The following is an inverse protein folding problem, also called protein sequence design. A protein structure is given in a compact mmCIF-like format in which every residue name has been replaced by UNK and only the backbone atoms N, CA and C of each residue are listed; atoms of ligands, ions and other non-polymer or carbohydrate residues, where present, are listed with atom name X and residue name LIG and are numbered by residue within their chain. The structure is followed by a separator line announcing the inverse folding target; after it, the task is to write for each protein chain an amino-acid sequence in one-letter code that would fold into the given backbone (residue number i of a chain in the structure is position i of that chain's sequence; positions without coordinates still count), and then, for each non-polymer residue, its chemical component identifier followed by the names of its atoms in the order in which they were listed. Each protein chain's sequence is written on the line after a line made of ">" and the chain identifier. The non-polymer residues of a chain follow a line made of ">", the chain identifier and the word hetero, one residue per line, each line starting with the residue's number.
data_IF_078222581242
#
_entry.id   IF_078222581242
#
_cell.length_a   1.000
_cell.length_b   1.000
_cell.length_c   1.000
_cell.angle_alpha   90.00
_cell.angle_beta   90.00
_cell.angle_gamma   90.00
#
_symmetry.space_group_name_H-M   'P 1'
#
loop_
_entity.id
_entity.type
_entity.pdbx_description
1 polymer ?
#
# COMPACT_ATOMS: atom_id res chain seq x y z
N UNK A 1 9.85 -34.80 -47.26
CA UNK A 1 11.09 -33.77 -47.34
C UNK A 1 10.39 -32.19 -47.35
N UNK A 2 11.40 -31.40 -46.57
CA UNK A 2 11.10 -30.35 -46.31
C UNK A 2 10.53 -29.49 -47.06
N UNK A 3 10.17 -28.17 -46.69
CA UNK A 3 9.93 -26.97 -46.82
C UNK A 3 9.83 -25.67 -45.46
N UNK A 4 10.97 -25.11 -45.76
CA UNK A 4 11.92 -24.08 -44.32
C UNK A 4 11.14 -22.85 -45.37
N UNK A 5 10.89 -21.96 -44.27
CA UNK A 5 10.81 -20.84 -43.82
C UNK A 5 10.77 -19.98 -44.87
N UNK A 6 9.41 -18.53 -44.79
CA UNK A 6 9.64 -17.15 -44.04
C UNK A 6 7.81 -16.82 -43.97
N UNK A 7 8.10 -16.14 -42.53
CA UNK A 7 8.47 -15.10 -42.54
C UNK A 7 7.37 -13.86 -42.08
N UNK A 8 6.42 -13.80 -41.19
CA UNK A 8 5.56 -12.50 -40.53
C UNK A 8 4.61 -11.02 -41.77
N UNK A 9 3.73 -11.69 -40.97
CA UNK A 9 2.64 -10.08 -41.01
C UNK A 9 1.62 -10.86 -39.88
N UNK A 10 1.98 -10.06 -38.90
CA UNK A 10 1.03 -9.87 -37.67
C UNK A 10 0.15 -8.85 -37.99
N UNK A 11 -0.89 -9.00 -38.15
CA UNK A 11 -1.62 -7.46 -38.53
C UNK A 11 -2.06 -6.69 -37.33
N UNK A 12 -1.20 -5.36 -37.63
CA UNK A 12 -1.17 -4.14 -36.45
C UNK A 12 -2.06 -3.69 -36.54
N UNK A 13 -3.75 -3.51 -36.60
CA UNK A 13 -5.17 -3.56 -36.78
C UNK A 13 -5.47 -3.49 -35.96
N UNK A 14 -5.65 -3.21 -34.41
CA UNK A 14 -6.94 -2.67 -33.44
C UNK A 14 -6.57 -1.86 -32.16
N UNK A 15 -5.80 -0.87 -32.11
CA UNK A 15 -5.56 0.46 -31.46
C UNK A 15 -6.43 0.64 -31.13
N UNK A 16 -7.57 0.18 -30.39
CA UNK A 16 -9.20 1.44 -30.44
C UNK A 16 -9.27 1.94 -29.21
N UNK A 17 -9.31 2.83 -29.03
CA UNK A 17 -9.83 3.92 -28.06
C UNK A 17 -10.85 3.61 -27.39
N UNK A 18 -11.12 2.72 -25.96
CA UNK A 18 -12.88 2.61 -25.85
C UNK A 18 -13.41 3.56 -24.77
N UNK A 19 -14.56 3.64 -24.76
CA UNK A 19 -15.41 4.47 -24.28
C UNK A 19 -16.24 3.53 -23.34
N UNK A 20 -15.76 3.30 -21.63
CA UNK A 20 -16.90 3.23 -20.65
C UNK A 20 -17.86 3.95 -20.62
N UNK A 21 -19.03 3.16 -20.70
CA UNK A 21 -20.26 3.71 -20.24
C UNK A 21 -21.19 3.39 -18.85
N UNK A 22 -21.14 4.28 -18.04
CA UNK A 22 -22.00 4.08 -17.00
C UNK A 22 -23.45 3.95 -17.04
N UNK A 23 -24.20 2.58 -16.95
CA UNK A 23 -25.66 2.57 -17.46
C UNK A 23 -26.19 2.47 -15.82
N UNK A 24 -27.30 3.24 -15.73
CA UNK A 24 -27.84 2.98 -14.51
C UNK A 24 -29.32 1.70 -14.49
N UNK A 25 -29.32 1.55 -13.59
CA UNK A 25 -30.55 0.27 -13.17
C UNK A 25 -31.61 0.94 -12.97
N UNK A 26 -32.86 0.43 -14.29
CA UNK A 26 -34.18 1.17 -14.07
C UNK A 26 -34.52 1.35 -13.00
N UNK A 27 -35.32 2.75 -12.85
CA UNK A 27 -35.90 3.45 -11.52
C UNK A 27 -36.89 2.36 -11.13
N UNK A 28 -37.01 1.66 -10.62
CA UNK A 28 -38.31 0.68 -9.91
C UNK A 28 -38.28 0.55 -8.32
N UNK A 29 -38.17 1.36 -7.65
CA UNK A 29 -38.44 1.06 -6.14
C UNK A 29 -37.77 2.00 -4.89
N UNK A 30 -39.02 3.07 -4.20
CA UNK A 30 -38.69 3.86 -3.43
C UNK A 30 -37.80 3.11 -2.03
N UNK A 31 -36.84 4.28 -1.54
CA UNK A 31 -35.92 4.09 -0.36
C UNK A 31 -34.92 3.35 -0.94
N UNK A 32 -33.92 4.36 -1.65
CA UNK A 32 -32.54 3.49 -1.67
C UNK A 32 -31.38 4.87 -1.23
N UNK A 33 -30.61 4.31 -0.61
CA UNK A 33 -29.31 5.05 -0.41
C UNK A 33 -28.95 5.28 -1.59
N UNK A 34 -28.80 6.17 -2.13
CA UNK A 34 -28.29 6.05 -3.78
C UNK A 34 -26.65 5.54 -3.47
N UNK A 35 -26.35 4.95 -3.66
CA UNK A 35 -25.29 3.53 -4.50
C UNK A 35 -25.07 4.30 -5.85
N UNK A 36 -23.70 5.54 -5.72
CA UNK A 36 -23.80 6.22 -7.09
C UNK A 36 -23.14 5.07 -8.55
N UNK A 37 -23.06 4.06 -8.00
CA UNK A 37 -22.22 2.75 -8.89
C UNK A 37 -22.68 1.36 -8.23
N UNK A 38 -23.85 1.06 -9.34
CA UNK A 38 -24.70 -0.77 -9.32
C UNK A 38 -24.02 -0.94 -10.07
N UNK A 39 -23.93 -2.61 -10.13
CA UNK A 39 -23.69 -3.58 -11.64
C UNK A 39 -22.93 -2.89 -12.81
N UNK A 40 -21.55 -2.01 -12.45
CA UNK A 40 -20.93 -1.68 -13.59
C UNK A 40 -19.65 -2.66 -13.62
N UNK A 41 -19.66 -3.07 -15.34
CA UNK A 41 -18.69 -3.59 -15.42
C UNK A 41 -17.31 -2.89 -15.90
N UNK A 42 -15.84 -3.15 -15.17
CA UNK A 42 -15.17 -2.08 -15.81
C UNK A 42 -13.93 -2.95 -16.18
N UNK A 43 -13.70 -3.38 -17.34
CA UNK A 43 -12.37 -3.98 -17.68
C UNK A 43 -11.01 -2.85 -18.18
N UNK A 44 -9.86 -3.26 -17.47
CA UNK A 44 -9.25 -2.40 -17.78
C UNK A 44 -7.71 -3.31 -18.27
N UNK A 45 -7.57 -2.99 -19.89
CA UNK A 45 -6.14 -3.77 -20.61
C UNK A 45 -4.86 -2.73 -19.98
N UNK A 46 -4.17 -3.39 -19.86
CA UNK A 46 -2.47 -2.70 -19.89
C UNK A 46 -2.27 -1.43 -21.04
N UNK A 47 -1.61 -0.95 -20.31
CA UNK A 47 -1.45 0.27 -21.77
C UNK A 47 -1.97 1.02 -22.63
N UNK A 48 -3.45 0.41 -22.32
CA UNK A 48 -4.45 1.73 -22.90
C UNK A 48 -4.68 2.62 -21.71
N UNK A 49 -5.70 3.73 -22.78
CA UNK A 49 -6.07 4.99 -22.04
C UNK A 49 -7.31 4.99 -22.00
N UNK A 50 -7.88 5.16 -21.42
CA UNK A 50 -9.81 5.29 -20.89
C UNK A 50 -10.21 6.95 -20.60
N UNK A 51 -10.98 7.39 -21.39
CA UNK A 51 -11.98 8.24 -21.05
C UNK A 51 -13.34 7.94 -20.74
N UNK A 52 -13.63 8.36 -19.55
CA UNK A 52 -14.79 8.36 -18.61
C UNK A 52 -16.25 9.47 -19.38
N UNK A 53 -17.23 9.04 -19.93
CA UNK A 53 -18.07 10.00 -20.75
C UNK A 53 -19.52 9.74 -19.99
N UNK A 54 -20.07 11.07 -19.91
CA UNK A 54 -21.27 10.59 -19.30
C UNK A 54 -22.25 12.37 -19.35
N UNK A 55 -23.09 12.54 -18.60
CA UNK A 55 -23.88 13.61 -17.86
C UNK A 55 -23.19 14.13 -16.38
N UNK A 56 -22.85 15.50 -16.56
CA UNK A 56 -22.82 15.46 -15.39
C UNK A 56 -23.84 15.33 -13.84
N UNK A 57 -22.70 14.80 -12.84
CA UNK A 57 -23.69 14.10 -11.69
C UNK A 57 -24.25 12.59 -11.95
N UNK A 58 -23.59 11.69 -13.19
CA UNK A 58 -23.63 10.42 -13.16
C UNK A 58 -22.50 9.90 -12.70
N UNK A 59 -21.66 10.51 -11.30
CA UNK A 59 -20.84 9.48 -10.86
C UNK A 59 -19.03 9.09 -11.17
N UNK A 60 -18.76 10.45 -12.54
CA UNK A 60 -17.76 10.14 -12.92
C UNK A 60 -16.34 10.15 -12.17
N UNK A 61 -16.43 10.99 -11.47
CA UNK A 61 -15.61 11.24 -10.31
C UNK A 61 -15.41 10.74 -8.79
N UNK A 62 -17.00 10.02 -8.51
CA UNK A 62 -16.99 9.20 -7.73
C UNK A 62 -16.57 7.64 -8.09
N UNK A 63 -16.68 7.01 -9.62
CA UNK A 63 -16.07 6.27 -9.91
C UNK A 63 -14.60 6.43 -10.14
N UNK A 64 -13.88 7.63 -10.17
CA UNK A 64 -12.53 7.21 -10.35
C UNK A 64 -11.98 7.04 -9.00
N UNK A 65 -12.60 8.29 -8.06
CA UNK A 65 -12.39 7.82 -6.47
C UNK A 65 -12.35 6.59 -6.19
N UNK A 66 -13.19 5.66 -6.53
CA UNK A 66 -13.73 4.59 -6.19
C UNK A 66 -12.39 3.80 -6.55
N UNK A 67 -12.06 3.78 -7.46
CA UNK A 67 -10.69 3.23 -7.89
C UNK A 67 -9.92 3.58 -7.35
N UNK A 68 -9.49 5.27 -6.99
CA UNK A 68 -8.48 5.24 -6.35
C UNK A 68 -8.18 5.20 -5.05
N UNK A 69 -9.76 4.84 -4.22
CA UNK A 69 -9.86 4.03 -2.95
C UNK A 69 -9.87 2.74 -2.74
N UNK A 70 -9.55 1.59 -4.13
CA UNK A 70 -9.40 0.41 -4.30
C UNK A 70 -10.63 -0.41 -3.66
N UNK A 71 -11.62 0.44 -4.00
CA UNK A 71 -13.48 -0.10 -3.26
C UNK A 71 -13.60 -0.87 -4.20
N UNK A 72 -13.58 -0.61 -5.46
CA UNK A 72 -14.08 -1.33 -7.05
C UNK A 72 -13.61 -3.59 -6.44
N UNK A 73 -14.22 -3.71 -6.46
CA UNK A 73 -14.41 -4.95 -6.18
C UNK A 73 -14.04 -5.88 -7.88
N UNK A 74 -12.83 -6.90 -7.52
CA UNK A 74 -12.35 -7.77 -8.53
C UNK A 74 -10.83 -6.67 -8.85
N UNK A 75 -10.71 -5.71 -8.23
CA UNK A 75 -9.43 -4.86 -8.38
C UNK A 75 -8.12 -5.82 -7.47
N UNK A 76 -7.11 -6.10 -8.06
CA UNK A 76 -5.87 -6.55 -7.59
C UNK A 76 -5.43 -5.67 -6.24
N UNK A 77 -5.20 -6.09 -5.01
CA UNK A 77 -4.74 -5.61 -3.87
C UNK A 77 -3.41 -4.53 -4.57
N UNK A 78 -2.82 -5.54 -5.32
CA UNK A 78 -0.93 -5.16 -5.51
C UNK A 78 -1.58 -3.84 -7.28
N UNK A 79 -2.66 -3.16 -7.61
CA UNK A 79 -2.63 -2.89 -8.37
C UNK A 79 -2.65 -1.00 -8.02
N UNK A 80 -1.89 -0.11 -7.85
CA UNK A 80 -1.34 1.08 -7.13
C UNK A 80 -2.06 2.31 -8.09
N UNK A 81 -3.47 2.84 -7.58
CA UNK A 81 -4.16 3.91 -8.44
C UNK A 81 -3.76 5.03 -7.70
N UNK A 82 -2.99 6.04 -8.76
CA UNK A 82 -2.65 7.44 -8.49
C UNK A 82 -4.22 7.94 -9.13
N UNK A 83 -4.72 8.51 -8.18
CA UNK A 83 -5.72 9.74 -8.26
C UNK A 83 -5.09 11.13 -8.28
N UNK A 84 -5.33 11.85 -9.22
CA UNK A 84 -4.96 13.45 -9.35
C UNK A 84 -6.53 13.99 -9.49
N UNK A 85 -6.62 14.56 -8.54
CA UNK A 85 -7.71 14.95 -7.99
C UNK A 85 -7.77 16.87 -8.65
N UNK A 86 -9.12 17.48 -8.81
CA UNK A 86 -8.78 18.61 -9.61
C UNK A 86 -9.07 19.41 -7.93
N UNK A 87 -8.06 19.64 -7.45
CA UNK A 87 -8.24 21.14 -5.90
C UNK A 87 -9.11 22.03 -6.31
N UNK A 88 -9.47 22.16 -5.21
CA UNK A 88 -9.64 24.05 -5.72
C UNK A 88 -8.73 24.50 -5.25
N UNK A 89 -8.04 25.35 -6.19
CA UNK A 89 -7.06 26.50 -5.83
C UNK A 89 -7.52 27.76 -4.63
N UNK A 90 -8.41 27.43 -4.19
CA UNK A 90 -9.00 28.47 -3.04
C UNK A 90 -8.31 27.78 -1.48
N UNK A 91 -7.73 26.27 -1.37
CA UNK A 91 -7.43 25.92 -0.23
C UNK A 91 -5.75 25.89 -0.34
N UNK A 92 -5.07 26.01 -1.09
CA UNK A 92 -3.84 25.81 -1.32
C UNK A 92 -3.01 27.14 -0.24
N UNK A 93 -2.21 26.08 0.39
CA UNK A 93 -1.15 27.24 1.48
C UNK A 93 0.21 27.34 0.86
N UNK A 94 0.89 28.20 0.95
CA UNK A 94 2.21 28.92 -0.19
C UNK A 94 3.40 27.23 -0.27
N UNK A 95 3.21 26.84 0.80
CA UNK A 95 4.13 25.25 0.51
C UNK A 95 3.88 24.04 -0.42
N UNK A 96 2.13 24.47 -0.75
CA UNK A 96 1.76 23.65 -2.00
C UNK A 96 1.97 23.85 -3.36
N UNK A 97 1.97 25.40 -3.45
CA UNK A 97 2.37 26.11 -4.84
C UNK A 97 3.85 25.82 -5.52
N UNK A 98 4.92 25.27 -5.02
CA UNK A 98 5.81 25.02 -5.30
C UNK A 98 6.36 23.48 -6.04
N UNK A 99 5.47 22.88 -5.74
CA UNK A 99 5.69 20.72 -5.87
C UNK A 99 5.30 20.74 -7.14
N UNK A 100 6.01 20.12 -8.37
CA UNK A 100 5.66 19.60 -9.48
C UNK A 100 5.07 18.52 -9.24
N UNK A 101 4.29 18.29 -10.37
CA UNK A 101 3.35 16.79 -10.47
C UNK A 101 4.31 15.64 -9.88
N UNK A 102 5.21 15.77 -10.72
CA UNK A 102 6.65 14.77 -10.67
C UNK A 102 7.21 14.48 -8.87
N UNK A 103 6.99 15.48 -8.58
CA UNK A 103 7.33 15.55 -7.29
C UNK A 103 6.61 15.13 -6.42
N UNK A 104 5.38 15.52 -6.63
CA UNK A 104 4.11 14.70 -5.59
C UNK A 104 3.65 13.63 -6.16
N UNK A 105 4.26 12.97 -7.22
CA UNK A 105 4.22 11.10 -7.61
C UNK A 105 5.23 10.36 -6.52
N UNK A 106 6.59 11.22 -6.61
CA UNK A 106 7.64 10.90 -6.21
C UNK A 106 7.57 10.90 -4.13
N UNK A 107 7.39 11.81 -4.10
CA UNK A 107 6.71 12.19 -2.64
C UNK A 107 5.63 11.25 -2.36
N UNK A 108 4.44 10.94 -3.15
CA UNK A 108 3.42 9.69 -2.58
C UNK A 108 4.28 8.71 -2.80
N UNK A 109 5.09 7.77 -3.19
CA UNK A 109 5.83 6.45 -3.35
C UNK A 109 6.80 6.52 -1.48
N UNK A 110 6.16 6.41 -1.04
CA UNK A 110 6.97 6.36 0.68
C UNK A 110 7.63 4.60 1.10
N UNK A 111 7.08 3.85 0.05
CA UNK A 111 7.79 2.11 0.40
C UNK A 111 9.16 2.13 -0.21
N UNK A 112 10.37 2.55 0.05
CA UNK A 112 11.39 2.72 -0.14
C UNK A 112 11.92 3.50 0.99
N UNK A 113 11.57 4.91 1.69
CA UNK A 113 11.76 5.19 2.49
C UNK A 113 11.24 4.29 3.60
N UNK A 114 9.99 3.75 3.91
CA UNK A 114 9.24 2.82 4.98
C UNK A 114 10.10 1.48 5.22
N UNK A 115 10.89 1.06 4.13
CA UNK A 115 11.48 -0.27 3.79
C UNK A 115 12.87 0.51 4.40
N UNK A 116 13.63 1.17 4.29
CA UNK A 116 14.99 1.68 4.60
C UNK A 116 14.46 1.66 6.22
N UNK A 117 13.42 2.65 6.14
CA UNK A 117 13.78 2.78 8.11
C UNK A 117 13.02 1.62 9.33
N UNK A 118 12.56 0.81 8.72
CA UNK A 118 12.55 -0.24 8.94
C UNK A 118 13.69 -1.38 9.27
N UNK A 119 14.34 -1.32 8.02
CA UNK A 119 15.96 -1.73 8.40
C UNK A 119 16.64 -1.13 8.98
N UNK A 120 17.24 0.32 9.08
CA UNK A 120 17.40 0.56 9.92
C UNK A 120 17.59 0.57 11.58
N UNK A 121 15.86 0.11 11.57
CA UNK A 121 15.64 0.45 13.33
C UNK A 121 16.58 -1.64 13.48
N UNK A 122 16.38 -2.32 12.56
CA UNK A 122 16.73 -3.73 13.10
C UNK A 122 18.30 -4.02 13.01
N UNK A 123 18.60 -3.27 11.48
CA UNK A 123 20.24 -2.89 11.42
C UNK A 123 21.07 -2.43 13.01
N UNK A 124 20.50 -1.23 13.71
CA UNK A 124 20.95 -0.83 14.49
C UNK A 124 21.41 -2.04 16.16
N UNK A 125 19.67 -2.30 16.13
CA UNK A 125 19.79 -3.08 17.02
C UNK A 125 20.99 -4.95 17.35
N UNK A 126 21.53 -4.81 16.01
CA UNK A 126 22.55 -6.10 15.68
C UNK A 126 23.84 -5.39 15.60
N UNK A 127 24.15 -4.15 15.06
CA UNK A 127 25.21 -3.70 15.51
C UNK A 127 25.48 -2.94 17.20
N UNK A 128 26.58 -3.74 17.49
CA UNK A 128 26.92 -3.76 18.51
C UNK A 128 27.80 -1.96 19.25
N UNK A 129 27.20 -0.82 18.22
CA UNK A 129 27.76 0.03 18.82
C UNK A 129 26.63 0.96 19.44
N UNK A 130 27.12 1.32 20.23
CA UNK A 130 25.92 1.86 21.59
C UNK A 130 26.24 3.34 21.61
N UNK A 131 25.22 3.71 20.45
CA UNK A 131 24.95 5.07 20.38
C UNK A 131 23.60 5.84 20.39
N UNK A 132 22.39 5.51 21.17
CA UNK A 132 21.34 5.38 21.20
C UNK A 132 20.94 5.97 22.34
N UNK A 133 20.37 7.03 23.01
CA UNK A 133 19.61 7.34 24.43
C UNK A 133 19.14 7.07 24.78
N UNK A 134 18.87 5.79 25.04
CA UNK A 134 17.81 4.64 25.58
C UNK A 134 18.75 3.43 26.35
N UNK A 135 18.76 3.80 27.42
CA UNK A 135 19.86 2.31 28.40
C UNK A 135 18.44 1.47 28.49
N UNK A 136 19.51 0.05 27.67
CA UNK A 136 17.97 -1.13 28.00
C UNK A 136 18.92 -2.21 29.16
N UNK A 137 17.98 -2.85 29.47
CA UNK A 137 18.66 -3.97 30.55
C UNK A 137 19.50 -4.85 29.97
N UNK A 138 19.13 -5.46 29.05
CA UNK A 138 20.18 -6.37 28.70
C UNK A 138 20.47 -5.96 27.01
N UNK A 139 21.32 -6.40 26.08
CA UNK A 139 21.24 -6.70 24.66
C UNK A 139 19.77 -7.45 23.93
N UNK A 140 19.75 -8.82 24.67
CA UNK A 140 18.16 -9.47 24.93
C UNK A 140 16.72 -7.78 24.77
N UNK A 141 17.12 -7.27 26.04
CA UNK A 141 15.90 -6.57 25.75
C UNK A 141 15.92 -5.31 24.69
N UNK A 142 16.98 -4.75 24.40
CA UNK A 142 17.09 -4.40 23.38
C UNK A 142 16.99 -4.85 21.32
N UNK A 143 17.65 -6.11 21.76
CA UNK A 143 17.03 -6.95 20.20
C UNK A 143 15.25 -7.23 20.13
N UNK A 144 14.62 -7.74 20.72
CA UNK A 144 13.05 -7.82 21.73
C UNK A 144 12.29 -6.83 20.92
N UNK A 145 13.33 -5.50 21.53
CA UNK A 145 12.39 -3.85 21.21
C UNK A 145 12.28 -3.68 20.15
N UNK A 146 13.65 -3.33 19.21
CA UNK A 146 13.50 -3.04 18.18
C UNK A 146 12.79 -4.30 17.33
N UNK A 147 12.57 -5.12 17.25
CA UNK A 147 11.29 -6.17 16.73
C UNK A 147 10.26 -5.91 17.11
N UNK A 148 10.26 -5.93 18.30
CA UNK A 148 8.73 -5.57 18.50
C UNK A 148 8.43 -3.69 17.97
N UNK A 149 9.38 -3.50 18.04
CA UNK A 149 8.95 -1.50 17.23
C UNK A 149 8.67 -2.20 15.59
N UNK A 150 9.35 -3.05 15.15
CA UNK A 150 9.37 -3.04 13.87
C UNK A 150 7.44 -3.90 13.15
N UNK A 151 7.56 -4.72 14.14
CA UNK A 151 5.94 -4.71 14.35
C UNK A 151 4.85 -4.13 14.28
N UNK A 152 5.12 -3.39 15.32
CA UNK A 152 4.24 -2.17 15.77
C UNK A 152 4.21 -0.86 14.44
N UNK A 153 5.11 -0.97 14.00
CA UNK A 153 5.29 -0.05 12.59
C UNK A 153 4.30 -1.18 11.71
N UNK A 154 4.50 -2.38 11.59
CA UNK A 154 3.62 -3.24 10.37
C UNK A 154 2.22 -2.90 10.75
N UNK A 155 1.95 -3.67 11.98
CA UNK A 155 0.46 -3.21 12.52
C UNK A 155 0.00 -2.26 12.42
N UNK A 156 0.32 -1.09 12.20
CA UNK A 156 0.01 0.25 12.43
C UNK A 156 -0.40 0.10 11.00
N UNK A 157 0.08 0.27 9.87
CA UNK A 157 -0.03 0.04 8.47
C UNK A 157 -1.05 -0.69 8.09
N UNK A 158 -1.19 -1.92 8.58
CA UNK A 158 -2.27 -3.01 8.69
C UNK A 158 -3.73 -2.44 9.07
N UNK A 159 -3.86 -1.71 10.31
CA UNK A 159 -4.70 -0.98 10.83
C UNK A 159 -5.15 0.25 9.74
N UNK A 160 -4.29 0.94 9.61
CA UNK A 160 -4.96 1.96 8.24
C UNK A 160 -5.30 1.59 6.97
N UNK A 161 -5.09 0.92 6.80
CA UNK A 161 -5.35 -0.22 5.60
C UNK A 161 -7.15 -0.64 5.94
N UNK A 162 -7.07 -1.10 7.33
CA UNK A 162 -8.39 -2.12 7.61
C UNK A 162 -9.34 -0.70 7.86
N UNK A 163 -9.24 0.18 8.74
CA UNK A 163 -9.87 1.31 8.93
C UNK A 163 -10.51 2.10 7.88
N UNK A 164 -9.87 2.26 6.74
CA UNK A 164 -9.98 2.49 5.53
C UNK A 164 -10.90 1.67 4.57
N UNK A 165 -10.75 0.75 4.83
CA UNK A 165 -12.03 -0.44 4.12
C UNK A 165 -13.02 -0.65 4.99
N UNK A 166 -12.85 -0.46 5.85
CA UNK A 166 -14.47 -0.38 7.58
C UNK A 166 -15.08 1.37 7.26
N UNK A 167 -14.57 1.99 7.08
CA UNK A 167 -14.96 3.71 6.63
C UNK A 167 -15.87 3.34 5.05
N UNK A 168 -15.27 2.87 4.58
CA UNK A 168 -15.80 2.97 3.12
C UNK A 168 -16.56 1.79 2.68
N UNK A 169 -16.81 0.16 3.35
CA UNK A 169 -17.82 -0.39 2.65
C UNK A 169 -18.91 -0.03 3.66
N UNK A 170 -20.22 -0.80 2.98
CA UNK A 170 -21.46 -0.51 4.09
C UNK A 170 -22.22 -2.14 3.97
N UNK A 171 -23.14 -2.72 4.34
CA UNK A 171 -23.91 -3.83 4.98
C UNK A 171 -23.30 -4.89 5.40
N UNK A 172 -23.48 -5.87 5.11
CA UNK A 172 -22.66 -7.14 5.42
C UNK A 172 -21.19 -7.01 4.90
N UNK A 173 -20.44 -6.57 3.63
CA UNK A 173 -19.29 -6.31 3.81
C UNK A 173 -18.52 -5.58 4.83
N UNK A 174 -19.24 -4.04 5.12
CA UNK A 174 -18.81 -3.06 6.30
C UNK A 174 -18.85 -3.90 7.43
N UNK A 175 -19.68 -5.14 7.71
CA UNK A 175 -19.71 -5.81 9.19
C UNK A 175 -18.12 -6.74 9.05
N UNK A 176 -18.11 -7.46 8.21
CA UNK A 176 -16.92 -7.96 7.75
C UNK A 176 -15.58 -7.34 8.04
N UNK A 177 -15.48 -5.93 7.59
CA UNK A 177 -14.42 -4.94 7.28
C UNK A 177 -14.31 -4.69 8.73
N UNK A 178 -15.47 -4.21 9.76
CA UNK A 178 -15.01 -3.45 11.34
C UNK A 178 -14.99 -4.58 12.02
N UNK A 179 -15.14 -5.99 11.91
CA UNK A 179 -14.57 -7.09 12.35
C UNK A 179 -13.06 -7.28 12.09
N UNK A 180 -12.46 -7.12 11.04
CA UNK A 180 -11.12 -7.43 10.55
C UNK A 180 -10.62 -5.68 11.41
N UNK A 181 -11.07 -4.85 11.20
CA UNK A 181 -10.68 -3.89 11.98
C UNK A 181 -10.10 -3.82 13.63
N UNK A 182 -10.95 -4.44 13.93
CA UNK A 182 -11.22 -4.62 15.73
C UNK A 182 -10.31 -5.67 15.94
N UNK A 183 -9.95 -6.87 15.40
CA UNK A 183 -8.85 -7.45 15.36
C UNK A 183 -7.41 -7.15 14.52
N UNK A 184 -7.31 -6.43 14.08
CA UNK A 184 -6.02 -5.69 13.30
C UNK A 184 -5.80 -4.64 15.11
N UNK A 185 -6.62 -4.00 15.35
CA UNK A 185 -6.89 -2.88 16.38
C UNK A 185 -6.56 -4.02 17.70
N UNK A 186 -6.95 -4.66 17.98
CA UNK A 186 -6.38 -5.98 18.85
C UNK A 186 -4.30 -6.47 19.23
N UNK A 187 -4.64 -6.24 18.36
CA UNK A 187 -2.74 -7.09 17.68
C UNK A 187 -1.72 -5.84 17.95
N UNK A 188 -2.37 -4.62 17.06
CA UNK A 188 -1.43 -3.27 17.62
C UNK A 188 -1.54 -3.07 18.96
N UNK A 189 -2.60 -3.56 19.68
CA UNK A 189 -2.40 -2.83 21.31
C UNK A 189 -1.86 -3.84 22.02
N UNK A 190 -2.03 -5.42 21.76
CA UNK A 190 -0.78 -6.00 22.65
C UNK A 190 0.44 -5.79 21.98
N UNK A 191 0.71 -5.88 20.75
CA UNK A 191 2.14 -5.21 20.59
C UNK A 191 3.31 -4.07 21.36
N UNK A 192 1.84 -2.72 21.33
CA UNK A 192 2.50 -1.81 21.98
C UNK A 192 2.51 -2.06 23.20
N UNK A 193 1.55 -2.97 23.88
CA UNK A 193 1.98 -3.00 25.55
C UNK A 193 3.22 -4.23 25.47
N UNK A 194 3.59 -4.98 24.91
CA UNK A 194 4.87 -5.58 24.54
C UNK A 194 5.76 -4.55 24.67
N UNK A 195 6.05 -3.88 23.63
CA UNK A 195 6.97 -2.92 23.88
C UNK A 195 7.28 -1.74 24.49
N UNK A 196 6.27 -1.46 25.28
CA UNK A 196 6.45 -0.43 26.15
C UNK A 196 7.10 -1.43 27.48
N UNK A 197 6.58 -2.75 27.38
CA UNK A 197 7.61 -3.68 28.60
C UNK A 197 9.07 -3.88 28.30
N UNK A 198 9.46 -3.25 27.13
CA UNK A 198 10.92 -3.51 26.73
C UNK A 198 11.68 -2.37 27.56
N UNK A 199 11.22 -1.29 27.01
CA UNK A 199 11.51 0.28 27.01
C UNK A 199 12.05 0.53 28.71
N UNK A 200 11.21 -0.24 29.38
CA UNK A 200 11.10 -0.06 30.96
C UNK A 200 12.78 -0.50 31.79
N UNK A 201 12.94 0.32 32.41
CA UNK A 201 14.51 -0.13 33.05
C UNK A 201 13.99 -1.13 34.42
N UNK A 202 12.95 -1.54 34.47
CA UNK A 202 12.94 -2.28 35.96
C UNK A 202 12.70 -3.48 35.76
N UNK A 203 13.99 -3.90 35.36
CA UNK A 203 14.07 -5.87 35.87
C UNK A 203 13.76 -6.11 34.72
N UNK A 204 14.78 -7.15 33.92
CA UNK A 204 14.00 -7.90 32.99
C UNK A 204 12.47 -8.93 33.46
N UNK A 205 11.65 -8.35 32.88
CA UNK A 205 10.68 -9.02 32.90
C UNK A 205 10.56 -10.17 32.34
N UNK A 206 9.20 -11.09 32.51
CA UNK A 206 9.55 -13.04 32.56
C UNK A 206 9.04 -12.84 30.70
N UNK A 207 8.72 -11.67 30.35
CA UNK A 207 8.52 -11.46 28.48
C UNK A 207 10.06 -12.07 28.15
N UNK A 208 10.87 -11.30 28.70
CA UNK A 208 11.98 -11.07 28.07
C UNK A 208 13.06 -11.85 28.79
N UNK A 209 12.69 -12.70 29.76
CA UNK A 209 13.51 -13.96 30.16
C UNK A 209 13.09 -15.05 29.32
N UNK A 210 11.41 -14.71 29.37
CA UNK A 210 10.87 -16.61 28.59
C UNK A 210 11.38 -16.57 27.36
N UNK A 211 11.78 -15.67 26.52
CA UNK A 211 12.09 -15.03 25.04
C UNK A 211 13.57 -16.00 24.86
N UNK A 212 13.54 -16.86 23.73
CA UNK A 212 15.13 -16.80 23.09
C UNK A 212 15.78 -16.24 22.89
N UNK A 213 17.29 -16.09 22.89
CA UNK A 213 18.11 -14.53 22.14
C UNK A 213 18.18 -15.26 20.80
N UNK A 214 18.60 -16.39 20.28
CA UNK A 214 18.58 -16.57 19.31
C UNK A 214 17.37 -16.94 18.26
N UNK A 215 16.56 -17.18 18.91
CA UNK A 215 14.99 -17.01 17.99
C UNK A 215 15.00 -15.65 17.71
N UNK A 216 15.13 -14.57 18.51
CA UNK A 216 15.06 -13.07 18.19
C UNK A 216 15.82 -12.69 17.18
N UNK A 217 17.03 -13.10 17.10
CA UNK A 217 18.25 -13.04 16.38
C UNK A 217 17.79 -13.61 14.83
N UNK A 218 17.08 -14.85 15.01
CA UNK A 218 16.87 -15.46 13.71
C UNK A 218 15.31 -14.73 13.10
N UNK A 219 14.81 -14.20 13.83
CA UNK A 219 13.44 -13.31 13.41
C UNK A 219 13.92 -12.25 12.89
N UNK A 220 14.83 -11.65 13.68
CA UNK A 220 15.35 -9.93 13.08
C UNK A 220 16.29 -10.13 11.61
N UNK A 221 16.80 -11.47 11.62
CA UNK A 221 17.72 -11.38 10.43
C UNK A 221 16.96 -12.02 9.23
N UNK A 222 15.89 -13.00 9.59
CA UNK A 222 15.01 -13.22 8.33
C UNK A 222 14.13 -12.23 7.50
N UNK A 223 14.29 -11.08 8.45
CA UNK A 223 13.50 -9.52 8.42
C UNK A 223 13.62 -8.54 7.41
N UNK A 224 15.64 -8.66 7.75
CA UNK A 224 16.67 -8.07 7.21
C UNK A 224 16.46 -8.35 5.45
N UNK A 225 16.65 -10.03 5.63
CA UNK A 225 16.64 -10.33 4.53
C UNK A 225 15.75 -10.06 3.48
N UNK A 226 14.53 -9.98 3.68
CA UNK A 226 13.27 -9.70 3.13
C UNK A 226 13.17 -8.41 2.75
N UNK A 227 13.67 -7.48 3.78
CA UNK A 227 13.38 -6.01 3.41
C UNK A 227 14.67 -5.83 2.64
N UNK A 228 15.95 -6.60 2.36
CA UNK A 228 17.09 -6.17 1.32
C UNK A 228 16.62 -6.76 -0.13
N UNK A 229 15.52 -8.13 0.04
CA UNK A 229 14.89 -8.27 -1.16
C UNK A 229 14.18 -7.67 -1.73
N UNK A 230 13.04 -7.04 -0.85
CA UNK A 230 12.23 -5.62 -0.96
C UNK A 230 12.67 -4.68 -2.23
N UNK A 231 13.93 -4.03 -0.84
CA UNK A 231 14.89 -3.15 -1.88
C UNK A 231 15.02 -3.19 -3.41
N UNK A 232 15.87 -4.34 -3.49
CA UNK A 232 16.73 -4.88 -4.48
C UNK A 232 15.51 -5.15 -5.74
N UNK A 233 14.54 -5.56 -5.54
CA UNK A 233 13.06 -5.57 -6.22
C UNK A 233 12.58 -3.98 -6.46
N UNK A 234 12.32 -3.22 -5.98
CA UNK A 234 12.08 -1.54 -6.24
C UNK A 234 13.99 -0.82 -7.50
N UNK A 235 14.73 -1.17 -6.82
CA UNK A 235 15.54 -0.07 -7.82
C UNK A 235 15.87 -1.14 -8.98
N UNK A 236 15.70 -2.65 -9.64
CA UNK A 236 15.44 -3.18 -10.88
C UNK A 236 14.02 -3.11 -11.17
N UNK A 237 12.75 -2.41 -10.49
CA UNK A 237 11.79 -1.93 -11.47
C UNK A 237 12.16 -0.63 -12.05
N UNK A 238 12.61 0.03 -11.39
CA UNK A 238 13.18 1.38 -11.72
C UNK A 238 14.08 1.20 -12.65
N UNK A 239 15.20 0.09 -12.70
CA UNK A 239 15.82 0.39 -14.16
C UNK A 239 15.63 0.24 -15.70
N UNK A 240 14.21 -1.19 -14.82
CA UNK A 240 13.59 -1.85 -15.99
C UNK A 240 12.87 -0.58 -17.19
N UNK A 241 12.33 0.30 -16.17
CA UNK A 241 11.36 1.71 -16.69
C UNK A 241 12.23 2.33 -17.37
N UNK A 242 13.69 2.47 -16.96
CA UNK A 242 14.37 3.67 -17.66
C UNK A 242 14.89 3.18 -18.87
N UNK A 243 14.57 1.92 -19.29
CA UNK A 243 14.79 0.73 -20.65
C UNK A 243 14.16 1.34 -21.60
N UNK A 244 12.78 2.35 -21.47
CA UNK A 244 11.12 1.94 -22.45
C UNK A 244 10.98 3.26 -23.01
N UNK A 245 12.05 4.52 -22.31
CA UNK A 245 11.72 5.95 -22.45
C UNK A 245 12.51 6.00 -23.85
N UNK A 246 13.51 5.60 -24.14
CA UNK A 246 13.99 5.59 -25.40
C UNK A 246 13.70 5.28 -27.14
N UNK A 247 12.41 5.31 -27.03
CA UNK A 247 11.83 4.84 -28.53
C UNK A 247 11.34 6.36 -28.28
N UNK A 248 11.99 7.47 -28.49
CA UNK A 248 11.07 8.39 -29.22
C UNK A 248 10.23 8.48 -30.28
N UNK A 249 8.91 8.96 -30.47
CA UNK A 249 7.80 9.44 -31.57
C UNK A 249 7.02 10.52 -30.95
#
# INVERSE_FOLDING_TARGET
>A
MFSTISQTAVDYEAFRDFALSIVTPDGGNSEKTIEPLVDTQLELNYGTKYWPIGPNSIGKSTLLQALADGLVEGLPQALKILYVNQMDTSSISDDSMVKTVLQTVLDADTRVSNVRSKLAIQQRATVVEHSDSFSFASHKAMLLHALLQVKVIEAKGELAAATKIAIKRSGMRGKYARRRQLEVERVVTDLELQLQFTGQMNNERETVRATNEASILGEINEKIEAYEITLKAFDEGSSSSAYFDDYGY
#
